data_IF_349295619241
#
_entry.id   IF_349295619241
#
_cell.length_a   1.000
_cell.length_b   1.000
_cell.length_c   1.000
_cell.angle_alpha   90.00
_cell.angle_beta   90.00
_cell.angle_gamma   90.00
#
_symmetry.space_group_name_H-M   'P 1'
#
loop_
_entity.id
_entity.type
_entity.pdbx_description
1 polymer ?
#
# COMPACT_ATOMS: atom_id res chain seq x y z
N UNK A 1 21.89 7.90 -5.72
CA UNK A 1 21.11 7.03 -4.73
C UNK A 1 20.43 5.78 -5.55
N UNK A 2 20.71 4.76 -5.28
CA UNK A 2 20.14 3.50 -6.33
C UNK A 2 19.28 2.79 -5.43
N UNK A 3 17.66 3.67 -5.81
CA UNK A 3 15.88 3.23 -5.67
C UNK A 3 16.41 1.42 -5.96
N UNK A 4 16.22 0.73 -5.14
CA UNK A 4 16.05 -0.70 -4.89
C UNK A 4 14.76 -0.80 -6.20
N UNK A 5 14.84 -1.07 -7.45
CA UNK A 5 13.95 -1.54 -8.22
C UNK A 5 12.84 -1.80 -7.95
N UNK A 6 11.87 -0.86 -7.95
CA UNK A 6 10.22 -1.18 -7.13
C UNK A 6 9.42 -2.46 -8.46
N UNK A 7 9.69 -3.58 -7.88
CA UNK A 7 9.17 -4.88 -8.03
C UNK A 7 7.45 -4.46 -7.40
N UNK A 8 6.47 -4.61 -8.59
CA UNK A 8 5.33 -4.57 -8.19
C UNK A 8 4.30 -5.72 -7.62
N UNK A 9 5.11 -6.82 -7.70
CA UNK A 9 5.14 -8.09 -6.85
C UNK A 9 4.93 -8.08 -5.01
N UNK A 10 5.99 -6.69 -5.07
CA UNK A 10 6.22 -6.83 -3.64
C UNK A 10 5.44 -5.96 -2.73
N UNK A 11 4.64 -4.94 -2.97
CA UNK A 11 3.68 -4.10 -3.32
C UNK A 11 2.21 -4.78 -3.04
N UNK A 12 1.35 -4.14 -2.19
CA UNK A 12 0.16 -4.04 -1.85
C UNK A 12 -0.44 -2.80 -2.65
N UNK A 13 -1.23 -2.42 -3.79
CA UNK A 13 -1.94 -0.97 -4.07
C UNK A 13 -2.92 -0.96 -2.59
N UNK A 14 -3.49 0.40 -1.93
CA UNK A 14 -4.46 0.70 -1.13
C UNK A 14 -5.78 0.30 -1.29
N UNK A 15 -6.15 -0.30 -2.51
CA UNK A 15 -7.61 -0.60 -2.81
C UNK A 15 -7.26 -2.55 -2.52
N UNK A 16 -6.28 -3.05 -1.70
CA UNK A 16 -5.74 -4.03 -1.60
C UNK A 16 -5.96 -4.22 0.09
N UNK A 17 -5.42 -3.42 0.27
CA UNK A 17 -5.00 -3.43 2.05
C UNK A 17 -6.36 -2.88 2.58
N UNK A 18 -7.11 -2.03 2.18
CA UNK A 18 -8.29 -1.78 2.30
C UNK A 18 -8.99 -3.14 1.86
N UNK A 19 -9.64 -3.60 1.52
CA UNK A 19 -10.32 -4.68 1.10
C UNK A 19 -9.53 -5.83 2.62
N UNK A 20 -8.49 -5.95 2.49
CA UNK A 20 -7.80 -6.96 3.41
C UNK A 20 -8.22 -6.91 5.36
N UNK A 21 -8.19 -4.88 5.15
CA UNK A 21 -8.53 -4.70 6.59
C UNK A 21 -9.88 -4.45 6.70
N UNK A 22 -10.72 -4.70 5.65
CA UNK A 22 -12.14 -4.01 6.17
C UNK A 22 -12.76 -2.82 6.31
N UNK A 23 -11.61 -1.91 6.13
CA UNK A 23 -11.79 -0.65 6.56
C UNK A 23 -11.82 0.45 5.35
N UNK A 24 -12.28 1.21 5.77
CA UNK A 24 -13.10 2.58 4.73
C UNK A 24 -11.82 2.83 3.85
N UNK A 25 -11.57 3.92 2.79
CA UNK A 25 -10.35 4.10 2.10
C UNK A 25 -10.27 5.40 2.65
N UNK A 26 -10.84 6.12 3.52
CA UNK A 26 -10.48 7.23 4.26
C UNK A 26 -9.73 7.02 5.49
N UNK A 27 -9.88 5.60 6.32
CA UNK A 27 -8.99 5.16 7.28
C UNK A 27 -7.40 5.13 6.49
N UNK A 28 -7.14 4.35 5.57
CA UNK A 28 -6.18 4.25 5.06
C UNK A 28 -4.81 4.67 4.91
N UNK A 29 -5.00 6.42 5.02
CA UNK A 29 -4.27 6.96 5.29
C UNK A 29 -3.49 7.38 6.84
N UNK A 30 -5.01 7.05 7.58
CA UNK A 30 -4.85 7.36 8.92
C UNK A 30 -3.89 5.89 9.27
N UNK A 31 -4.32 4.54 8.76
CA UNK A 31 -3.58 3.56 9.37
C UNK A 31 -2.16 3.26 8.54
N UNK A 32 -1.53 4.08 7.81
CA UNK A 32 -0.21 4.39 7.38
C UNK A 32 0.45 5.15 8.32
N UNK A 33 -0.30 6.36 8.34
CA UNK A 33 0.23 7.14 9.82
C UNK A 33 0.61 6.62 11.14
N UNK A 34 -0.42 5.71 12.02
CA UNK A 34 -0.66 5.25 12.87
C UNK A 34 0.45 4.23 13.28
N UNK A 35 0.98 3.48 12.28
CA UNK A 35 1.93 2.35 12.41
C UNK A 35 3.25 2.94 11.50
N UNK A 36 3.34 4.39 11.40
CA UNK A 36 4.58 4.25 10.37
C UNK A 36 5.12 3.67 9.37
N UNK A 37 3.88 3.55 8.25
CA UNK A 37 4.15 2.80 7.48
C UNK A 37 4.41 3.42 6.15
N UNK A 38 5.41 3.42 5.42
CA UNK A 38 5.92 4.18 3.83
C UNK A 38 5.09 3.77 2.87
N UNK A 39 4.80 4.77 2.22
CA UNK A 39 4.11 4.80 0.62
C UNK A 39 4.97 4.70 -0.32
N UNK A 40 4.60 4.59 -1.34
CA UNK A 40 5.40 4.74 -2.76
C UNK A 40 3.77 5.55 -3.60
N UNK A 41 4.30 6.18 -4.03
CA UNK A 41 3.03 6.73 -5.77
C UNK A 41 3.82 6.04 -6.93
N UNK A 42 2.94 5.60 -7.85
CA UNK A 42 3.92 4.63 -8.77
C UNK A 42 2.49 5.46 -9.79
N UNK A 43 3.17 6.39 -11.12
CA UNK A 43 1.87 6.17 -12.25
C UNK A 43 1.91 4.89 -13.18
N UNK A 44 0.64 4.43 -13.40
CA UNK A 44 -0.08 3.39 -13.99
C UNK A 44 -0.65 3.50 -15.24
N UNK A 45 -0.30 3.28 -16.17
CA UNK A 45 -1.14 3.72 -17.69
C UNK A 45 -1.94 2.41 -17.73
N UNK A 46 -3.40 2.90 -17.80
CA UNK A 46 -4.34 2.22 -17.79
C UNK A 46 -5.54 2.37 -19.52
N UNK A 47 -4.49 2.20 -20.53
CA UNK A 47 -4.83 1.97 -21.83
C UNK A 47 -5.43 3.96 -22.17
N UNK A 48 -4.23 4.64 -21.87
CA UNK A 48 -4.46 6.17 -22.33
C UNK A 48 -4.66 7.29 -21.38
N UNK A 49 -4.96 6.37 -20.61
CA UNK A 49 -5.28 7.65 -18.64
C UNK A 49 -4.05 6.83 -17.65
N UNK A 50 -3.18 7.80 -17.37
CA UNK A 50 -2.25 8.11 -16.44
C UNK A 50 -3.00 7.83 -14.75
N UNK A 51 -3.06 6.90 -14.22
CA UNK A 51 -3.79 7.21 -12.80
C UNK A 51 -2.12 7.01 -11.68
N UNK A 52 -2.43 7.72 -10.89
CA UNK A 52 -1.52 7.94 -9.66
C UNK A 52 -1.73 6.82 -8.92
N UNK A 53 -1.40 5.27 -8.49
CA UNK A 53 -1.56 4.57 -7.49
C UNK A 53 -0.78 4.15 -6.11
N UNK A 54 -1.54 4.34 -4.86
CA UNK A 54 -0.25 4.33 -3.81
C UNK A 54 -0.08 2.90 -3.67
N UNK A 55 0.94 2.45 -3.21
CA UNK A 55 1.53 0.88 -2.76
C UNK A 55 2.28 1.19 -1.94
N UNK A 56 2.18 0.11 -0.99
CA UNK A 56 2.73 -0.17 0.26
C UNK A 56 3.15 -1.81 0.32
N UNK A 57 4.44 -1.63 1.04
CA UNK A 57 4.96 -2.88 0.88
C UNK A 57 4.60 -3.91 2.00
N UNK A 58 4.14 -5.12 1.09
CA UNK A 58 3.27 -6.02 1.82
C UNK A 58 4.21 -7.00 2.83
N UNK A 59 5.42 -6.79 3.54
CA UNK A 59 5.61 -7.07 4.41
C UNK A 59 5.09 -6.43 5.80
N UNK A 60 5.34 -5.09 5.71
CA UNK A 60 4.58 -3.89 6.79
C UNK A 60 3.28 -4.74 7.01
N UNK A 61 2.45 -4.36 5.18
CA UNK A 61 0.87 -5.04 6.04
C UNK A 61 0.88 -6.30 6.28
N UNK A 62 1.11 -7.57 6.39
CA UNK A 62 1.12 -8.14 6.65
C UNK A 62 1.86 -8.72 8.00
N UNK A 63 2.79 -8.14 8.60
CA UNK A 63 3.12 -7.81 10.06
C UNK A 63 2.41 -7.09 11.27
N UNK A 64 1.55 -6.02 10.48
CA UNK A 64 0.81 -5.29 10.86
C UNK A 64 -0.93 -6.01 10.91
N UNK A 65 -1.09 -6.74 9.67
CA UNK A 65 -2.34 -8.00 10.53
C UNK A 65 -2.46 -8.95 11.04
N UNK A 66 -0.93 -9.22 11.23
CA UNK A 66 -0.64 -10.42 12.38
C UNK A 66 -0.75 -9.72 13.53
N UNK A 67 -0.34 -8.46 13.60
CA UNK A 67 -0.65 -7.54 15.46
C UNK A 67 -1.78 -7.76 15.65
N UNK A 68 -2.61 -7.17 14.81
CA UNK A 68 -4.07 -6.96 15.13
C UNK A 68 -5.29 -8.14 15.31
N UNK A 69 -4.64 -9.28 15.25
CA UNK A 69 -5.46 -10.35 15.13
C UNK A 69 -5.04 -10.99 16.54
N UNK A 70 -3.84 -10.95 16.92
CA UNK A 70 -3.43 -11.23 18.10
C UNK A 70 -3.72 -10.75 19.42
#
# INVERSE_FOLDING_TARGET
MNEGAFKRSDYYRQTEVVKRFKIAAKLFKQLLVDNNINQVNKRVDLGGYDVTTVYVKKEDIDVLNIKLRS
#
